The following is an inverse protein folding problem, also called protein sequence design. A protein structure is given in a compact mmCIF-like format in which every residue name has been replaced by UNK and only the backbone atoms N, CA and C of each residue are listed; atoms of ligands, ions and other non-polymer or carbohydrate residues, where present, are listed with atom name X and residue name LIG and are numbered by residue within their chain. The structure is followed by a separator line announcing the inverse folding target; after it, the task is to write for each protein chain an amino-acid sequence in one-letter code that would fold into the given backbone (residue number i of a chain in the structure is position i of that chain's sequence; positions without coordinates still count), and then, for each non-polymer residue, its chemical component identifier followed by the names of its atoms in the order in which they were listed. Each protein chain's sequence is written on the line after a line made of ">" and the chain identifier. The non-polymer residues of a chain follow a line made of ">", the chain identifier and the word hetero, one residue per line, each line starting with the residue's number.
data_IF_778438608078
#
_entry.id   IF_778438608078
#
_cell.length_a   1.000
_cell.length_b   1.000
_cell.length_c   1.000
_cell.angle_alpha   90.00
_cell.angle_beta   90.00
_cell.angle_gamma   90.00
#
_symmetry.space_group_name_H-M   'P 1'
#
loop_
_entity.id
_entity.type
_entity.pdbx_description
1 polymer ?
#
# COMPACT_ATOMS: atom_id res chain seq x y z
N UNK A 1 6.69 -4.07 -11.65
CA UNK A 1 7.14 -4.25 -10.76
C UNK A 1 6.29 -2.99 -10.00
N UNK A 2 6.45 -3.19 -8.62
CA UNK A 2 5.67 -2.09 -7.63
C UNK A 2 6.85 -1.62 -6.87
N UNK A 3 6.89 -0.66 -6.87
CA UNK A 3 7.83 0.79 -5.78
C UNK A 3 6.89 1.53 -5.11
N UNK A 4 7.30 1.64 -3.78
CA UNK A 4 6.56 3.00 -2.48
C UNK A 4 7.86 3.76 -1.94
N UNK A 5 7.40 5.21 -2.32
CA UNK A 5 8.67 5.77 -1.27
C UNK A 5 7.72 6.97 -0.79
N UNK A 6 7.78 7.93 0.13
CA UNK A 6 7.43 8.98 1.10
C UNK A 6 7.84 10.37 0.54
N UNK A 7 7.22 11.31 0.90
CA UNK A 7 6.85 12.54 1.60
C UNK A 7 6.17 12.88 2.39
N UNK A 8 7.06 13.75 3.56
CA UNK A 8 6.20 14.41 4.28
C UNK A 8 6.32 15.40 4.75
N UNK A 9 4.91 16.29 4.84
CA UNK A 9 5.19 17.80 5.07
C UNK A 9 3.86 17.76 6.45
N UNK A 10 4.00 18.40 7.45
CA UNK A 10 3.70 18.54 8.19
C UNK A 10 2.66 16.98 9.29
N UNK A 11 1.53 17.15 9.11
CA UNK A 11 1.05 16.02 9.76
C UNK A 11 0.31 15.15 8.77
N UNK A 12 0.29 15.42 7.53
CA UNK A 12 0.41 14.49 6.37
C UNK A 12 2.03 13.77 5.86
N UNK A 13 1.33 12.59 5.62
CA UNK A 13 2.67 11.25 4.88
C UNK A 13 1.70 11.40 3.72
N UNK A 14 2.53 11.70 2.60
CA UNK A 14 2.23 11.09 1.34
C UNK A 14 3.00 9.92 0.77
N UNK A 15 2.45 9.02 0.11
CA UNK A 15 2.55 7.68 -0.29
C UNK A 15 2.68 8.06 -1.66
N UNK A 16 3.60 7.91 -2.53
CA UNK A 16 4.28 8.23 -3.66
C UNK A 16 4.52 6.53 -4.27
N UNK A 17 3.92 6.40 -5.26
CA UNK A 17 4.74 4.71 -5.92
C UNK A 17 4.95 4.80 -6.99
N UNK A 18 5.75 4.27 -8.15
CA UNK A 18 6.06 3.74 -9.32
C UNK A 18 5.37 2.42 -9.63
N UNK A 19 4.73 2.36 -10.99
CA UNK A 19 4.57 0.77 -11.11
C UNK A 19 4.21 0.78 -12.98
N UNK A 20 4.65 -0.34 -13.16
CA UNK A 20 4.13 -0.86 -14.15
C UNK A 20 2.89 -1.27 -14.55
N UNK A 21 1.75 -0.97 -13.79
CA UNK A 21 0.45 -1.79 -13.84
C UNK A 21 -0.13 -0.84 -14.67
N UNK A 22 -1.46 -0.86 -15.69
CA UNK A 22 -1.95 -0.15 -16.37
C UNK A 22 -2.68 0.68 -15.22
N UNK A 23 -2.95 2.21 -16.14
CA UNK A 23 -4.06 3.10 -15.65
C UNK A 23 -5.27 2.51 -15.27
N UNK A 24 -6.15 3.19 -14.41
CA UNK A 24 -6.85 2.62 -13.72
C UNK A 24 -6.83 1.46 -12.56
N UNK A 25 -5.92 0.69 -13.47
CA UNK A 25 -5.50 -0.45 -11.55
C UNK A 25 -6.13 0.20 -10.64
N UNK A 26 -6.01 -0.69 -9.44
CA UNK A 26 -6.53 -0.23 -7.85
C UNK A 26 -5.18 -0.98 -7.12
N UNK A 27 -4.32 -0.39 -6.27
CA UNK A 27 -3.67 -1.02 -5.41
C UNK A 27 -4.09 -0.25 -3.93
N UNK A 28 -4.24 -1.73 -3.04
CA UNK A 28 -4.21 -1.06 -1.64
C UNK A 28 -3.34 -0.87 -0.98
N UNK A 29 -3.08 -0.11 -0.15
CA UNK A 29 -2.07 0.74 0.89
C UNK A 29 -2.64 -0.07 2.70
N UNK A 30 -1.45 -0.10 3.14
CA UNK A 30 -1.30 -0.41 4.18
C UNK A 30 -0.54 0.78 5.04
N UNK A 31 -0.59 1.94 6.02
CA UNK A 31 0.53 2.00 6.57
C UNK A 31 0.07 1.77 8.24
N UNK A 32 1.58 0.93 8.77
CA UNK A 32 1.72 0.96 10.19
C UNK A 32 2.35 1.97 10.99
N UNK A 33 2.14 2.55 12.28
CA UNK A 33 3.73 2.92 13.03
C UNK A 33 3.65 1.54 14.37
N UNK A 34 4.90 1.31 14.34
CA UNK A 34 5.52 0.43 14.71
C UNK A 34 4.80 -0.03 16.50
N UNK A 35 4.30 0.93 16.90
CA UNK A 35 3.33 1.23 18.41
C UNK A 35 2.07 0.43 17.92
N UNK A 36 1.78 0.72 16.78
CA UNK A 36 0.53 0.24 16.17
C UNK A 36 0.51 -1.51 15.78
N UNK A 37 1.62 -1.81 15.52
CA UNK A 37 1.55 -3.48 14.96
C UNK A 37 1.92 -3.91 16.59
N UNK A 38 2.03 -3.46 18.01
CA UNK A 38 2.15 -3.92 18.95
C UNK A 38 1.15 -4.41 19.67
N UNK A 39 0.02 -3.53 19.41
CA UNK A 39 -1.47 -3.60 20.16
C UNK A 39 -1.98 -4.14 19.08
N UNK A 40 -3.24 -5.10 20.07
CA UNK A 40 -4.60 -5.52 18.91
C UNK A 40 -5.19 -4.16 18.28
N UNK A 41 -5.09 -4.04 16.77
CA UNK A 41 -5.76 -3.69 15.85
C UNK A 41 -7.00 -2.62 16.43
N UNK A 42 -7.65 -3.67 17.04
CA UNK A 42 -8.95 -2.96 17.74
C UNK A 42 -9.03 -2.21 18.69
N UNK A 43 -8.23 -2.41 19.35
CA UNK A 43 -7.80 -1.58 20.88
C UNK A 43 -7.24 0.40 20.79
N UNK A 44 -7.35 1.08 21.39
CA UNK A 44 -6.99 2.40 21.46
C UNK A 44 -5.81 2.02 22.14
N UNK A 45 -4.44 2.71 21.75
CA UNK A 45 -4.44 3.93 20.23
C UNK A 45 -3.88 3.27 18.96
N UNK A 46 -4.18 1.66 19.18
CA UNK A 46 -3.42 1.20 17.58
C UNK A 46 -4.21 1.16 16.21
N UNK A 47 -5.99 1.88 16.50
CA UNK A 47 -6.75 2.30 15.28
C UNK A 47 -6.30 3.69 14.58
N UNK A 48 -5.61 4.52 15.38
CA UNK A 48 -4.94 5.94 15.27
C UNK A 48 -3.66 5.53 14.46
N UNK A 49 -2.96 4.70 14.66
CA UNK A 49 -1.59 4.51 14.32
C UNK A 49 -1.06 3.47 13.21
N UNK A 50 -2.47 3.15 12.45
CA UNK A 50 -2.79 2.50 11.50
C UNK A 50 -3.36 2.96 10.05
N UNK A 51 -3.42 3.31 9.15
CA UNK A 51 -3.91 3.63 7.91
C UNK A 51 -4.37 3.13 7.00
N UNK A 52 -5.36 2.33 6.60
CA UNK A 52 -5.27 1.86 4.93
C UNK A 52 -5.85 2.56 3.89
N UNK A 53 -6.14 1.59 2.88
CA UNK A 53 -6.58 2.57 1.66
C UNK A 53 -6.52 2.15 0.50
N UNK A 54 -6.62 2.69 -0.40
CA UNK A 54 -6.62 2.17 -1.94
C UNK A 54 -5.79 3.54 -2.85
N UNK A 55 -5.44 3.56 -3.98
CA UNK A 55 -4.89 4.47 -4.72
C UNK A 55 -4.95 3.36 -6.17
N UNK A 56 -5.55 4.72 -7.23
CA UNK A 56 -5.75 4.40 -8.58
C UNK A 56 -4.16 4.71 -9.24
N UNK A 57 -3.82 3.98 -10.40
CA UNK A 57 -3.20 4.29 -11.26
C UNK A 57 -2.97 5.44 -12.04
N UNK A 58 -2.21 6.14 -12.34
CA UNK A 58 -2.31 6.77 -13.99
C UNK A 58 -1.12 7.06 -13.75
N UNK A 59 -0.75 7.09 -15.10
CA UNK A 59 0.50 7.24 -16.23
C UNK A 59 1.66 6.40 -15.30
N UNK A 60 1.71 5.24 -14.80
CA UNK A 60 2.61 4.39 -14.12
C UNK A 60 2.79 5.19 -12.77
N UNK A 61 1.80 5.96 -11.86
CA UNK A 61 2.33 6.14 -10.66
C UNK A 61 1.06 6.15 -9.89
N UNK A 62 1.11 5.59 -8.42
CA UNK A 62 -0.21 6.27 -7.22
C UNK A 62 0.43 7.06 -6.45
N UNK A 63 -0.91 7.89 -5.56
CA UNK A 63 -0.12 8.35 -4.59
C UNK A 63 -1.23 8.26 -3.84
N UNK A 64 -1.43 8.41 -2.17
CA UNK A 64 -2.18 8.37 -1.12
C UNK A 64 -1.44 9.35 -0.04
N UNK A 65 -2.81 9.89 0.77
CA UNK A 65 -2.28 10.56 1.78
C UNK A 65 -2.88 9.93 3.30
N UNK A 66 -1.95 9.94 4.19
CA UNK A 66 -2.62 9.35 5.44
C UNK A 66 -2.26 10.72 6.60
N UNK A 67 -3.33 10.87 7.27
CA UNK A 67 -2.80 11.79 8.15
C UNK A 67 -2.48 11.26 9.35
N UNK A 68 -1.54 11.67 9.81
CA UNK A 68 -0.31 11.10 10.71
C UNK A 68 -0.37 12.18 12.36
N UNK A 69 -1.49 12.81 12.47
CA UNK A 69 -1.72 13.92 13.81
C UNK A 69 -1.64 12.94 14.57
N UNK A 70 -1.59 12.02 14.93
CA UNK A 70 -1.93 11.25 16.57
C UNK A 70 -0.34 10.87 16.71
N UNK A 71 0.78 10.70 15.32
CA UNK A 71 1.46 9.64 15.49
C UNK A 71 2.14 10.44 16.23
N UNK A 72 3.08 9.74 17.56
CA UNK A 72 4.65 9.86 18.29
C UNK A 72 5.59 9.60 16.87
N UNK A 73 6.98 10.28 17.14
CA UNK A 73 7.83 9.73 16.42
C UNK A 73 8.22 8.37 16.73
N UNK A 74 8.77 7.83 15.05
CA UNK A 74 9.05 6.00 15.75
C UNK A 74 8.84 5.65 14.33
N UNK A 75 8.91 4.24 13.85
CA UNK A 75 9.20 3.63 12.65
C UNK A 75 7.67 3.54 12.07
N UNK A 76 7.41 3.54 10.93
CA UNK A 76 6.72 3.90 9.96
C UNK A 76 6.47 2.59 8.77
N UNK A 77 5.96 1.89 8.55
CA UNK A 77 6.30 0.55 7.33
C UNK A 77 4.53 1.40 6.49
N UNK A 78 5.26 0.71 5.12
CA UNK A 78 4.27 1.28 3.97
C UNK A 78 3.76 0.07 3.62
N UNK A 79 3.27 -0.92 3.39
CA UNK A 79 2.92 -1.68 2.74
C UNK A 79 2.10 -1.90 1.43
N UNK A 80 2.07 -2.05 -0.09
CA UNK A 80 1.20 -2.12 -1.40
C UNK A 80 1.08 -3.24 -1.78
N UNK A 81 -0.15 -3.26 -1.87
CA UNK A 81 -0.39 -4.73 -2.54
C UNK A 81 -1.35 -4.56 -3.75
N UNK A 82 -0.97 -5.52 -4.69
CA UNK A 82 -1.70 -5.99 -5.93
C UNK A 82 -2.02 -7.05 -6.23
N UNK A 83 -3.47 -7.59 -7.00
CA UNK A 83 -4.66 -7.14 -7.03
C UNK A 83 -5.48 -7.26 -5.51
N UNK A 84 -6.34 -6.13 -6.06
CA UNK A 84 -7.52 -5.96 -4.50
C UNK A 84 -8.76 -5.88 -5.33
N UNK A 85 -9.50 -6.23 -5.04
CA UNK A 85 -11.00 -6.62 -5.71
C UNK A 85 -12.00 -5.48 -5.20
N UNK A 86 -12.53 -4.68 -6.05
CA UNK A 86 -12.74 -4.96 -7.77
C UNK A 86 -11.66 -4.22 -8.12
N UNK A 87 -11.36 -4.93 -9.12
CA UNK A 87 -10.69 -4.19 -10.38
C UNK A 87 -11.01 -4.31 -11.92
N UNK A 88 -11.03 -3.13 -12.76
CA UNK A 88 -11.60 -2.76 -14.18
C UNK A 88 -11.20 -4.06 -14.95
N UNK A 89 -12.50 -4.38 -15.90
CA UNK A 89 -12.24 -5.81 -16.89
C UNK A 89 -10.92 -5.55 -17.95
N UNK A 90 -10.47 -4.41 -17.82
CA UNK A 90 -9.12 -4.39 -18.69
C UNK A 90 -7.66 -5.34 -17.74
N UNK A 91 -7.99 -4.84 -16.46
CA UNK A 91 -6.93 -5.23 -15.24
C UNK A 91 -7.13 -6.71 -15.24
N UNK A 92 -8.38 -7.02 -14.68
CA UNK A 92 -8.91 -8.17 -14.90
C UNK A 92 -8.83 -9.13 -16.13
N UNK A 93 -8.44 -8.87 -17.26
CA UNK A 93 -8.38 -9.77 -18.34
C UNK A 93 -6.89 -9.68 -18.15
N UNK A 94 -6.40 -8.95 -17.84
CA UNK A 94 -4.77 -9.21 -17.98
C UNK A 94 -3.80 -9.99 -16.69
N UNK A 95 -4.46 -9.81 -15.85
CA UNK A 95 -3.51 -10.06 -14.76
C UNK A 95 -4.40 -11.70 -14.06
N UNK A 96 -5.71 -11.59 -14.25
CA UNK A 96 -6.64 -12.43 -13.91
C UNK A 96 -7.54 -11.67 -12.97
N UNK A 97 -8.92 -12.40 -12.28
CA UNK A 97 -9.37 -11.57 -11.54
C UNK A 97 -9.10 -11.58 -10.09
N UNK A 98 -7.61 -12.39 -9.50
CA UNK A 98 -7.56 -12.51 -8.68
C UNK A 98 -5.92 -12.77 -8.63
N UNK A 99 -5.37 -12.06 -9.82
CA UNK A 99 -3.73 -11.66 -10.01
C UNK A 99 -2.99 -13.16 -10.26
N UNK A 100 -3.90 -14.19 -10.71
CA UNK A 100 -3.47 -15.38 -11.70
C UNK A 100 -2.25 -15.65 -12.53
N UNK A 101 -2.14 -14.43 -13.42
CA UNK A 101 -1.78 -14.20 -14.02
C UNK A 101 -0.62 -13.16 -14.51
N UNK A 102 -0.50 -12.66 -12.52
CA UNK A 102 0.76 -11.95 -12.27
C UNK A 102 2.35 -12.80 -12.63
N UNK A 103 3.05 -11.58 -12.99
CA UNK A 103 4.59 -12.26 -12.93
C UNK A 103 5.33 -10.65 -12.52
N UNK A 104 6.65 -10.88 -12.19
CA UNK A 104 7.40 -10.52 -11.50
C UNK A 104 8.26 -10.38 -10.34
N UNK A 105 9.62 -9.56 -9.54
CA UNK A 105 9.88 -9.51 -8.89
C UNK A 105 9.42 -9.57 -7.70
N UNK A 106 8.58 -8.68 -7.71
CA UNK A 106 7.65 -8.13 -5.90
C UNK A 106 6.16 -9.52 -6.22
N UNK A 107 6.12 -10.58 -6.73
CA UNK A 107 5.23 -11.56 -7.18
C UNK A 107 5.12 -12.57 -5.90
N UNK A 108 4.44 -13.06 -5.49
CA UNK A 108 4.41 -14.54 -4.24
C UNK A 108 3.04 -14.66 -4.82
N UNK A 109 3.34 -16.29 -4.89
CA UNK A 109 2.27 -16.72 -5.10
C UNK A 109 1.49 -17.57 -4.04
N UNK A 110 0.30 -17.13 -4.20
CA UNK A 110 -0.90 -17.63 -2.57
C UNK A 110 -1.81 -18.19 -3.33
N UNK A 111 -1.52 -19.77 -3.15
CA UNK A 111 -2.49 -21.01 -3.48
C UNK A 111 -2.60 -20.68 -4.68
N UNK A 112 -4.02 -20.41 -5.76
CA UNK A 112 -4.13 -20.53 -7.33
C UNK A 112 -4.13 -19.26 -7.94
N UNK A 113 -3.71 -18.36 -6.77
CA UNK A 113 -3.27 -16.64 -6.93
C UNK A 113 -1.91 -16.19 -6.66
N UNK A 114 -1.57 -14.64 -7.02
CA UNK A 114 -0.42 -13.97 -6.93
C UNK A 114 -1.15 -12.82 -6.11
N UNK A 115 -0.35 -12.66 -5.31
CA UNK A 115 -0.28 -11.28 -4.75
C UNK A 115 1.17 -10.94 -5.11
N UNK A 116 1.29 -9.27 -5.62
CA UNK A 116 2.36 -8.31 -5.65
C UNK A 116 2.61 -7.36 -4.87
N UNK A 117 3.57 -7.84 -4.08
CA UNK A 117 3.84 -6.74 -2.55
C UNK A 117 5.25 -6.02 -2.79
N UNK A 118 4.82 -5.10 -2.22
CA UNK A 118 6.29 -3.86 -2.06
C UNK A 118 6.02 -3.39 -0.19
N UNK A 119 6.69 -3.40 0.27
CA UNK A 119 7.47 -2.35 1.56
C UNK A 119 8.09 -1.45 1.59
N UNK A 120 8.04 -0.62 2.15
CA UNK A 120 8.95 0.37 2.34
C UNK A 120 8.97 0.96 3.79
N UNK A 121 10.15 1.09 4.27
CA UNK A 121 9.97 1.82 6.27
C UNK A 121 11.00 2.30 6.67
N UNK A 122 10.35 3.67 7.58
CA UNK A 122 11.00 4.80 7.50
C UNK A 122 11.46 5.08 8.77
N UNK A 123 11.81 6.04 9.50
CA UNK A 123 11.91 6.79 11.15
C UNK A 123 10.74 8.13 10.77
N UNK A 124 9.41 7.87 10.75
CA UNK A 124 8.89 9.40 10.90
C UNK A 124 9.06 10.04 12.55
N UNK A 125 9.53 11.40 12.01
CA UNK A 125 9.68 12.58 12.84
C UNK A 125 8.87 13.35 12.21
N UNK A 126 8.49 14.08 13.46
CA UNK A 126 7.26 15.50 13.13
C UNK A 126 8.09 16.60 12.74
#
# INVERSE_FOLDING_TARGET
>A
MLEVDHQTRWRELRIEGSTDLPDGAVVTYVVSHELGNQLPSNEWPAQNLISDGTAVVQAGQYTARVNTSYWSPGKVEIQVQFPVAPQPDSVRTRYGEFGEHLAGPNVTPLGPTNIATTTHSFDWTR
#
